data_IF_951894993730
#
_entry.id   IF_951894993730
#
_cell.length_a   1.000
_cell.length_b   1.000
_cell.length_c   1.000
_cell.angle_alpha   90.00
_cell.angle_beta   90.00
_cell.angle_gamma   90.00
#
_symmetry.space_group_name_H-M   'P 1'
#
loop_
_entity.id
_entity.type
_entity.pdbx_description
1 polymer ?
#
# COMPACT_ATOMS: atom_id res chain seq x y z
N UNK A 1 17.23 -1.87 -12.77
CA UNK A 1 16.59 -0.58 -12.52
C UNK A 1 17.46 0.31 -13.16
N UNK A 2 16.36 1.44 -13.77
CA UNK A 2 17.20 2.67 -14.52
C UNK A 2 17.74 3.45 -13.81
N UNK A 3 18.91 4.16 -13.85
CA UNK A 3 19.89 5.29 -13.61
C UNK A 3 18.79 6.11 -14.18
N UNK A 4 18.35 6.49 -15.43
CA UNK A 4 18.24 7.93 -16.21
C UNK A 4 16.94 8.36 -14.94
N UNK A 5 17.15 9.50 -14.67
CA UNK A 5 15.58 9.74 -13.50
C UNK A 5 14.74 10.34 -14.52
N UNK A 6 14.71 10.46 -16.17
CA UNK A 6 13.58 10.49 -17.08
C UNK A 6 13.09 9.51 -17.29
N UNK A 7 13.82 8.12 -17.50
CA UNK A 7 13.29 6.66 -17.43
C UNK A 7 12.20 6.60 -16.12
N UNK A 8 12.79 6.75 -14.93
CA UNK A 8 12.49 6.15 -14.52
C UNK A 8 10.91 7.38 -13.99
N UNK A 9 10.84 8.52 -14.19
CA UNK A 9 9.92 9.47 -14.07
C UNK A 9 8.98 9.00 -15.49
N UNK A 10 9.29 8.87 -16.70
CA UNK A 10 8.11 8.18 -17.50
C UNK A 10 7.62 6.99 -17.42
N UNK A 11 8.37 5.84 -16.76
CA UNK A 11 8.06 4.70 -16.13
C UNK A 11 6.78 4.84 -15.06
N UNK A 12 6.71 5.88 -13.99
CA UNK A 12 6.12 6.09 -13.57
C UNK A 12 4.65 6.42 -14.06
N UNK A 13 5.11 7.50 -15.36
CA UNK A 13 3.87 7.81 -16.42
C UNK A 13 3.02 7.07 -16.49
N UNK A 14 3.56 5.94 -16.88
CA UNK A 14 2.63 4.60 -17.85
C UNK A 14 2.16 3.58 -16.39
N UNK A 15 1.72 4.21 -15.48
CA UNK A 15 1.21 3.47 -14.17
C UNK A 15 -0.06 4.67 -14.17
N UNK A 16 -0.36 5.37 -14.57
CA UNK A 16 -1.56 6.16 -14.41
C UNK A 16 -1.96 6.74 -15.48
N UNK A 17 -3.60 7.20 -15.44
CA UNK A 17 -4.11 7.32 -16.95
C UNK A 17 -3.36 8.86 -17.82
N UNK A 18 -3.01 8.79 -18.70
CA UNK A 18 -2.22 9.28 -19.27
C UNK A 18 -2.76 10.79 -19.69
N UNK A 19 -3.98 10.79 -19.72
CA UNK A 19 -4.97 12.17 -19.68
C UNK A 19 -5.81 12.53 -18.05
N UNK A 20 -5.13 12.03 -17.13
CA UNK A 20 -5.57 12.67 -15.62
C UNK A 20 -4.49 14.06 -15.21
N UNK A 21 -4.86 14.96 -14.66
CA UNK A 21 -4.20 16.07 -14.05
C UNK A 21 -2.90 15.77 -13.71
N UNK A 22 -2.73 14.55 -13.14
CA UNK A 22 -1.45 14.71 -12.74
C UNK A 22 -0.48 14.08 -13.64
N UNK A 23 -0.66 13.44 -14.48
CA UNK A 23 0.45 13.04 -15.73
C UNK A 23 0.64 14.37 -16.62
N UNK A 24 -0.32 15.33 -16.63
CA UNK A 24 -0.16 16.45 -16.92
C UNK A 24 0.84 17.36 -16.10
N UNK A 25 0.66 17.64 -15.02
CA UNK A 25 1.60 18.49 -14.11
C UNK A 25 3.02 17.67 -14.45
N UNK A 26 3.38 16.77 -14.53
CA UNK A 26 4.40 16.00 -14.83
C UNK A 26 5.31 16.10 -16.50
N UNK A 27 4.67 15.87 -16.87
CA UNK A 27 4.87 16.30 -18.11
C UNK A 27 5.55 18.10 -18.42
N UNK A 28 4.78 18.35 -18.04
CA UNK A 28 4.60 19.90 -17.89
C UNK A 28 6.10 20.26 -17.13
N UNK A 29 6.13 19.93 -15.93
CA UNK A 29 8.01 20.08 -14.94
C UNK A 29 8.94 19.47 -16.22
N UNK A 30 8.70 18.62 -16.69
CA UNK A 30 9.37 18.03 -17.48
C UNK A 30 9.65 18.42 -19.17
N UNK A 31 8.81 19.30 -19.41
CA UNK A 31 9.13 20.09 -20.72
C UNK A 31 9.78 21.02 -20.29
N UNK A 32 9.40 22.26 -19.56
CA UNK A 32 9.98 23.17 -18.68
C UNK A 32 11.34 22.90 -18.44
N UNK A 33 11.66 21.84 -17.72
CA UNK A 33 13.06 21.62 -17.40
C UNK A 33 13.90 21.43 -18.59
N UNK A 34 13.66 20.78 -19.70
CA UNK A 34 14.59 20.79 -20.48
C UNK A 34 14.71 22.19 -21.37
N UNK A 35 13.56 23.14 -20.61
CA UNK A 35 14.00 25.02 -21.38
C UNK A 35 14.76 25.77 -20.47
N UNK A 36 15.35 25.10 -19.45
CA UNK A 36 15.96 26.05 -18.77
C UNK A 36 16.61 24.92 -17.55
N UNK A 37 18.00 25.51 -17.20
CA UNK A 37 19.27 24.89 -16.61
C UNK A 37 18.60 25.75 -14.80
N UNK A 38 17.99 26.28 -15.20
CA UNK A 38 17.53 27.09 -13.74
C UNK A 38 16.05 26.57 -12.92
N UNK A 39 16.48 26.19 -12.11
CA UNK A 39 15.00 25.17 -10.96
C UNK A 39 14.06 26.27 -10.67
N UNK A 40 14.63 27.78 -10.62
CA UNK A 40 13.66 28.72 -10.12
C UNK A 40 13.30 29.50 -11.49
N UNK A 41 13.58 28.85 -12.44
CA UNK A 41 12.42 29.64 -13.72
C UNK A 41 11.22 28.14 -14.29
N UNK A 42 11.71 26.89 -13.71
CA UNK A 42 10.36 25.54 -13.68
C UNK A 42 9.63 26.19 -12.07
N UNK A 43 10.01 26.78 -11.42
CA UNK A 43 9.20 27.09 -10.10
C UNK A 43 8.51 27.81 -10.08
N UNK A 44 8.86 29.31 -10.58
CA UNK A 44 7.78 29.91 -11.28
C UNK A 44 7.00 29.83 -12.25
N UNK A 45 6.93 29.00 -13.39
CA UNK A 45 5.62 27.91 -13.87
C UNK A 45 4.85 27.16 -13.47
N UNK A 46 5.58 26.14 -12.23
CA UNK A 46 4.96 25.60 -11.33
C UNK A 46 4.17 26.58 -10.73
N UNK A 47 4.16 27.36 -9.90
CA UNK A 47 3.35 28.09 -9.42
C UNK A 47 2.48 29.03 -9.78
N UNK A 48 2.63 29.68 -11.53
CA UNK A 48 1.78 30.03 -12.19
C UNK A 48 0.88 29.15 -12.64
N UNK A 49 1.14 27.87 -12.91
CA UNK A 49 0.22 26.57 -13.66
C UNK A 49 -0.60 26.06 -12.31
N UNK A 50 -0.21 25.18 -11.27
CA UNK A 50 -0.36 24.43 -9.90
C UNK A 50 -0.37 25.39 -8.16
N UNK A 51 -0.33 27.05 -8.61
CA UNK A 51 -0.31 27.07 -7.40
C UNK A 51 -1.59 27.51 -6.45
N UNK A 52 -2.11 27.48 -7.58
CA UNK A 52 -3.60 27.62 -6.74
C UNK A 52 -4.19 26.27 -6.12
N UNK A 53 -3.57 25.16 -6.45
CA UNK A 53 -3.69 24.19 -5.77
C UNK A 53 -3.44 24.36 -3.49
N UNK A 54 -4.38 24.07 -3.13
CA UNK A 54 -3.01 23.74 -1.30
C UNK A 54 -2.18 23.32 -0.99
N UNK A 55 -1.62 23.57 -0.28
CA UNK A 55 0.26 23.87 -0.19
C UNK A 55 0.16 21.88 -0.10
N UNK A 56 -0.99 21.03 0.34
CA UNK A 56 -0.62 19.69 0.47
C UNK A 56 -1.06 19.18 -0.28
N UNK A 57 -1.76 19.44 -1.55
CA UNK A 57 -2.31 18.79 -2.82
C UNK A 57 -1.20 17.76 -3.70
N UNK A 58 -1.72 16.73 -3.95
CA UNK A 58 -0.98 15.81 -4.48
C UNK A 58 -0.31 16.61 -6.15
N UNK A 59 -1.12 17.75 -6.77
CA UNK A 59 -1.01 17.80 -8.07
C UNK A 59 0.72 18.74 -7.82
N UNK A 60 0.68 19.95 -7.32
CA UNK A 60 1.58 20.60 -7.05
C UNK A 60 2.50 19.97 -6.22
N UNK A 61 2.48 19.11 -5.44
CA UNK A 61 3.66 18.56 -4.65
C UNK A 61 4.40 17.80 -6.02
N UNK A 62 3.52 16.92 -6.45
CA UNK A 62 4.34 16.03 -7.56
C UNK A 62 4.77 16.28 -8.80
N UNK A 63 4.47 18.00 -8.94
CA UNK A 63 5.72 19.24 -9.89
C UNK A 63 7.00 19.48 -9.26
N UNK A 64 6.70 19.74 -8.03
CA UNK A 64 8.07 19.98 -7.07
C UNK A 64 8.99 18.99 -6.71
N UNK A 65 8.12 17.76 -6.56
CA UNK A 65 9.36 16.12 -6.48
C UNK A 65 9.73 16.18 -7.99
N UNK A 66 8.89 16.04 -9.41
CA UNK A 66 9.60 16.05 -10.63
C UNK A 66 10.96 17.30 -10.54
N UNK A 67 10.33 18.51 -10.42
CA UNK A 67 11.35 19.32 -10.80
C UNK A 67 12.56 18.99 -9.66
N UNK A 68 12.79 18.49 -7.99
CA UNK A 68 14.04 18.49 -7.39
C UNK A 68 14.15 16.69 -8.32
N UNK A 69 13.82 15.74 -8.78
CA UNK A 69 14.58 15.33 -9.26
C UNK A 69 15.52 15.13 -10.35
N UNK A 70 14.56 16.39 -11.10
CA UNK A 70 15.15 16.38 -12.54
C UNK A 70 16.50 17.32 -12.32
N UNK A 71 16.77 18.29 -11.29
CA UNK A 71 17.88 19.13 -10.91
C UNK A 71 18.40 18.61 -10.23
N UNK A 72 18.34 17.70 -9.10
CA UNK A 72 19.05 16.71 -8.41
C UNK A 72 19.60 15.55 -9.33
N UNK A 73 19.39 15.01 -10.44
CA UNK A 73 20.04 13.91 -11.27
C UNK A 73 21.20 12.90 -10.66
N UNK A 74 22.36 14.20 -10.51
CA UNK A 74 23.62 13.97 -10.46
C UNK A 74 24.15 14.23 -9.22
N UNK A 75 23.26 14.70 -7.94
CA UNK A 75 23.39 15.14 -6.67
C UNK A 75 22.21 15.17 -6.06
N UNK A 76 22.80 14.33 -5.03
CA UNK A 76 21.47 13.91 -3.71
C UNK A 76 21.34 15.00 -3.29
N UNK A 77 22.07 15.51 -2.47
CA UNK A 77 21.96 16.83 -1.49
C UNK A 77 21.05 17.90 -2.45
N UNK A 78 21.61 18.12 -3.87
CA UNK A 78 20.80 19.25 -4.46
C UNK A 78 19.35 19.06 -4.84
N UNK A 79 18.75 17.32 -5.13
CA UNK A 79 17.78 17.44 -5.20
C UNK A 79 16.82 17.07 -4.51
N UNK A 80 17.59 17.04 -2.56
CA UNK A 80 16.66 17.17 -1.69
C UNK A 80 16.43 18.91 -1.77
N UNK A 81 17.60 19.63 -1.96
CA UNK A 81 17.62 21.16 -1.08
C UNK A 81 16.52 21.82 -2.17
N UNK A 82 16.90 21.58 -3.56
CA UNK A 82 15.57 22.24 -4.82
C UNK A 82 14.53 22.02 -3.91
N UNK A 83 14.22 20.48 -3.85
CA UNK A 83 12.62 20.32 -3.48
C UNK A 83 12.31 21.10 -2.35
N UNK A 84 13.47 21.01 -1.31
CA UNK A 84 12.62 21.43 0.35
C UNK A 84 12.23 22.94 -0.04
N UNK A 85 13.62 23.48 -0.79
CA UNK A 85 13.02 25.47 -1.15
C UNK A 85 11.78 25.35 -1.72
N UNK A 86 11.56 24.28 -2.69
CA UNK A 86 10.42 24.65 -3.47
C UNK A 86 8.55 24.87 -2.85
N UNK A 87 9.21 24.54 -1.13
CA UNK A 87 7.65 24.81 -0.56
C UNK A 87 6.60 23.62 -0.35
N UNK A 88 5.82 24.43 -0.26
CA UNK A 88 4.55 23.08 -0.19
C UNK A 88 4.86 22.35 1.18
N UNK A 89 4.58 20.95 0.91
CA UNK A 89 4.53 19.82 2.18
C UNK A 89 6.28 19.34 1.71
N UNK A 90 6.93 20.44 2.24
CA UNK A 90 8.42 19.97 2.41
C UNK A 90 9.14 18.80 2.97
N UNK A 91 8.58 18.26 4.17
CA UNK A 91 8.97 16.95 4.44
C UNK A 91 8.32 15.70 3.76
N UNK A 92 7.31 16.11 3.04
CA UNK A 92 7.11 14.61 2.45
C UNK A 92 7.59 14.62 1.14
N UNK A 93 7.79 15.93 0.57
CA UNK A 93 8.24 16.23 -0.96
C UNK A 93 10.25 15.63 -0.82
N UNK A 94 10.38 16.10 -0.04
CA UNK A 94 12.22 15.94 0.26
C UNK A 94 12.32 14.54 0.78
N UNK A 95 11.23 13.56 1.40
CA UNK A 95 11.73 12.44 1.80
C UNK A 95 11.33 11.97 0.99
N UNK A 96 10.33 11.72 0.05
CA UNK A 96 10.13 11.09 -1.74
C UNK A 96 11.29 11.20 -2.44
N UNK A 97 11.93 12.83 -2.59
CA UNK A 97 12.84 12.81 -3.67
C UNK A 97 14.50 11.94 -3.11
N UNK A 98 14.41 12.00 -1.88
CA UNK A 98 15.41 11.35 -1.20
C UNK A 98 15.64 9.70 -1.09
N UNK A 99 13.77 9.55 -0.84
CA UNK A 99 14.22 7.72 -1.27
C UNK A 99 13.99 7.60 -2.34
N UNK A 100 13.64 8.18 -3.65
CA UNK A 100 14.17 8.15 -5.33
C UNK A 100 15.60 8.27 -5.81
N UNK A 101 16.49 8.97 -5.04
CA UNK A 101 17.61 9.17 -5.40
C UNK A 101 18.37 8.46 -4.44
N UNK A 102 18.18 7.86 -3.46
CA UNK A 102 18.73 7.19 -2.34
C UNK A 102 18.83 5.81 -3.05
N UNK A 103 17.48 5.42 -3.67
CA UNK A 103 18.22 4.02 -4.24
C UNK A 103 18.63 4.19 -5.64
N UNK A 104 18.28 4.99 -6.31
CA UNK A 104 19.07 5.28 -7.39
C UNK A 104 20.43 5.48 -7.23
N UNK A 105 21.13 5.80 -6.53
CA UNK A 105 22.47 6.42 -5.91
C UNK A 105 23.29 4.78 -5.15
N UNK A 106 22.51 4.59 -4.48
CA UNK A 106 22.80 3.35 -3.60
C UNK A 106 23.37 3.51 -2.25
N UNK A 107 23.46 2.94 -1.44
CA UNK A 107 23.74 3.44 0.04
C UNK A 107 24.92 3.83 0.65
N UNK A 108 25.99 3.20 -0.29
CA UNK A 108 27.72 3.54 -0.68
C UNK A 108 28.15 5.14 -1.16
N UNK A 109 27.33 5.44 -2.03
CA UNK A 109 27.33 6.71 -2.47
C UNK A 109 26.49 8.10 -1.93
N UNK A 110 25.88 7.62 -1.24
CA UNK A 110 25.27 8.64 -0.24
C UNK A 110 26.12 9.30 0.79
N UNK A 111 26.11 10.76 0.68
CA UNK A 111 26.94 11.62 0.96
C UNK A 111 26.82 11.31 3.04
N UNK A 112 27.86 10.98 3.79
CA UNK A 112 28.11 10.88 5.39
C UNK A 112 27.46 12.07 6.00
N UNK A 113 27.19 12.42 5.71
CA UNK A 113 26.83 14.34 5.92
C UNK A 113 24.83 13.73 6.18
N UNK A 114 24.39 12.92 5.27
CA UNK A 114 23.08 12.53 5.25
C UNK A 114 22.69 11.55 6.37
N UNK A 115 23.30 10.34 5.84
CA UNK A 115 23.34 9.00 6.54
C UNK A 115 24.20 8.94 7.61
N UNK A 116 25.38 9.47 8.36
CA UNK A 116 25.76 9.41 9.23
C UNK A 116 25.54 9.88 10.57
N UNK A 117 24.70 10.95 10.04
CA UNK A 117 23.74 11.66 11.60
C UNK A 117 22.70 10.82 12.33
N UNK A 118 22.18 9.49 11.19
CA UNK A 118 21.46 8.79 11.34
C UNK A 118 21.48 7.53 12.71
N UNK A 119 23.20 7.27 12.86
CA UNK A 119 23.35 6.19 12.94
C UNK A 119 22.95 4.77 13.16
N UNK A 120 22.13 4.84 11.78
CA UNK A 120 21.85 3.53 11.58
C UNK A 120 20.33 3.10 12.31
N UNK A 121 19.75 4.26 12.48
CA UNK A 121 18.36 4.24 13.62
C UNK A 121 17.50 4.82 12.70
N UNK A 122 16.39 3.83 13.18
CA UNK A 122 15.06 4.99 12.32
C UNK A 122 13.98 4.55 14.00
N UNK A 123 13.41 5.54 14.34
CA UNK A 123 12.43 5.83 14.90
C UNK A 123 10.93 5.56 14.31
N UNK A 124 9.93 5.01 14.66
CA UNK A 124 8.75 4.84 13.95
C UNK A 124 7.59 5.10 14.74
N UNK A 125 6.21 5.47 14.14
CA UNK A 125 4.96 5.14 15.31
C UNK A 125 4.29 3.62 14.40
N UNK A 126 4.76 2.83 13.64
CA UNK A 126 4.48 1.95 13.63
C UNK A 126 4.44 0.43 14.25
N UNK A 127 3.79 0.35 14.77
CA UNK A 127 3.09 -0.93 15.80
C UNK A 127 4.28 -1.93 16.04
N UNK A 128 5.05 -2.28 16.77
CA UNK A 128 5.77 -3.39 16.84
C UNK A 128 7.35 -2.89 16.08
N UNK A 129 7.10 -2.02 15.21
CA UNK A 129 8.18 -1.32 14.72
C UNK A 129 9.08 -0.24 14.98
N UNK A 130 8.62 0.49 16.07
CA UNK A 130 9.23 1.62 17.46
C UNK A 130 10.53 1.75 17.08
N UNK A 131 11.48 1.13 16.80
CA UNK A 131 13.10 1.26 17.24
C UNK A 131 13.63 0.31 16.11
N UNK A 132 14.34 0.75 14.65
CA UNK A 132 14.67 -0.17 13.77
C UNK A 132 15.86 0.40 13.03
N UNK A 133 17.35 -1.06 12.43
CA UNK A 133 17.73 -0.66 12.20
C UNK A 133 17.50 -0.53 10.62
N UNK A 134 17.97 0.82 9.82
CA UNK A 134 17.81 0.66 8.56
C UNK A 134 18.53 0.17 7.72
N UNK A 135 19.87 -0.07 8.24
CA UNK A 135 20.57 -1.45 6.92
C UNK A 135 19.38 -2.68 7.54
N UNK A 136 18.95 -3.10 8.85
CA UNK A 136 17.82 -4.27 8.21
C UNK A 136 16.87 -4.11 7.75
N UNK A 137 16.35 -2.72 7.66
CA UNK A 137 14.92 -2.73 7.05
C UNK A 137 15.42 -2.83 5.37
N UNK A 138 16.25 -2.41 4.92
CA UNK A 138 17.13 -1.92 3.45
C UNK A 138 17.20 -3.62 3.32
N UNK A 139 17.93 -4.49 4.09
CA UNK A 139 18.12 -5.97 3.60
C UNK A 139 16.70 -6.96 3.57
N UNK A 140 15.70 -6.45 4.00
CA UNK A 140 14.76 -7.19 4.65
C UNK A 140 13.58 -6.37 2.96
N UNK A 141 13.63 -5.54 2.56
CA UNK A 141 13.25 -4.63 1.33
C UNK A 141 13.65 -5.84 0.43
N UNK A 142 15.15 -5.52 0.17
CA UNK A 142 15.66 -5.96 -0.71
C UNK A 142 15.35 -7.66 -0.56
N UNK A 143 15.30 -7.89 -0.02
CA UNK A 143 15.06 -9.68 -0.21
C UNK A 143 13.67 -9.84 -0.59
N UNK A 144 12.27 -9.01 -0.57
CA UNK A 144 11.08 -9.13 -0.88
C UNK A 144 10.90 -8.79 -2.25
N UNK A 145 11.97 -7.71 -2.59
CA UNK A 145 11.83 -7.43 -3.48
C UNK A 145 12.72 -7.89 -4.91
N UNK A 146 13.70 -8.77 -4.41
CA UNK A 146 13.87 -9.79 -5.17
C UNK A 146 13.29 -11.35 -5.34
N UNK A 147 12.30 -11.81 -4.40
CA UNK A 147 11.09 -12.33 -4.38
C UNK A 147 10.42 -11.85 -5.68
N UNK A 148 9.64 -10.42 -5.93
CA UNK A 148 8.72 -10.11 -6.59
C UNK A 148 9.54 -10.29 -8.51
N UNK A 149 10.49 -10.02 -8.16
CA UNK A 149 11.12 -9.10 -9.73
C UNK A 149 11.88 -10.46 -10.14
N UNK A 150 12.11 -11.55 -8.96
CA UNK A 150 12.59 -12.88 -9.57
C UNK A 150 11.12 -13.57 -11.36
N UNK A 151 11.50 -13.67 -12.46
CA UNK A 151 10.62 -14.23 -13.49
C UNK A 151 9.81 -15.08 -12.94
N UNK A 152 8.85 -15.84 -13.47
CA UNK A 152 8.09 -16.39 -12.86
C UNK A 152 7.69 -18.11 -13.77
N UNK A 153 9.28 -18.27 -13.94
CA UNK A 153 9.45 -19.48 -15.13
C UNK A 153 10.21 -20.17 -14.23
N UNK A 154 10.75 -20.29 -13.11
CA UNK A 154 11.53 -21.22 -12.50
C UNK A 154 10.50 -21.78 -11.24
N UNK A 155 9.45 -22.76 -11.12
CA UNK A 155 9.36 -23.19 -10.14
C UNK A 155 10.07 -23.79 -9.42
N UNK A 156 10.61 -22.37 -8.56
CA UNK A 156 11.41 -22.80 -7.18
C UNK A 156 10.57 -23.19 -6.36
N UNK A 157 10.92 -24.29 -5.43
CA UNK A 157 10.19 -24.84 -4.44
C UNK A 157 11.41 -23.80 -3.23
N UNK A 158 10.68 -22.37 -3.55
CA UNK A 158 10.55 -21.14 -2.25
C UNK A 158 10.56 -22.12 -1.15
N UNK A 159 11.79 -21.85 -0.33
CA UNK A 159 12.03 -23.14 1.09
C UNK A 159 10.94 -21.87 1.63
N UNK A 160 9.63 -22.60 2.08
CA UNK A 160 8.72 -21.72 2.92
C UNK A 160 9.20 -21.42 4.54
N UNK A 161 9.99 -20.54 4.77
CA UNK A 161 10.73 -20.77 5.78
C UNK A 161 10.90 -19.06 6.14
N UNK A 162 10.55 -18.16 5.85
CA UNK A 162 10.12 -16.99 6.10
C UNK A 162 8.88 -15.90 5.59
N UNK A 163 8.08 -16.59 5.00
CA UNK A 163 6.77 -16.28 5.09
C UNK A 163 6.11 -16.53 6.46
N UNK A 164 5.53 -15.33 6.99
CA UNK A 164 5.01 -15.93 8.24
C UNK A 164 3.91 -17.00 8.02
N UNK A 165 3.87 -17.84 7.67
CA UNK A 165 3.36 -19.74 7.40
C UNK A 165 1.87 -19.05 6.88
N UNK A 166 1.98 -18.95 5.80
CA UNK A 166 0.23 -18.28 5.64
C UNK A 166 -0.30 -19.89 5.28
N UNK A 167 -1.36 -19.75 6.74
CA UNK A 167 -2.11 -21.25 7.25
C UNK A 167 -2.97 -21.27 6.06
N UNK A 168 -2.98 -22.00 5.58
CA UNK A 168 -3.86 -22.52 4.71
C UNK A 168 -4.84 -23.33 5.57
N UNK A 169 -4.38 -23.68 6.93
CA UNK A 169 -5.04 -24.22 7.84
C UNK A 169 -6.25 -23.57 8.71
N UNK A 170 -6.37 -22.38 8.78
CA UNK A 170 -7.12 -21.67 10.04
C UNK A 170 -7.88 -20.90 9.51
N UNK A 171 -9.00 -21.54 8.74
CA UNK A 171 -10.60 -21.42 8.13
C UNK A 171 -11.37 -22.05 9.13
N UNK A 172 -10.83 -23.44 9.36
CA UNK A 172 -11.66 -24.07 10.36
C UNK A 172 -11.72 -24.28 12.12
N UNK A 173 -13.06 -23.47 12.09
CA UNK A 173 -13.25 -23.25 14.03
C UNK A 173 -14.25 -22.52 14.45
N UNK A 174 -14.49 -22.12 15.78
CA UNK A 174 -15.35 -21.49 16.15
C UNK A 174 -14.77 -19.85 16.03
N UNK A 175 -15.79 -18.94 15.34
CA UNK A 175 -15.48 -17.70 15.75
C UNK A 175 -16.33 -16.77 15.73
N UNK A 176 -15.59 -15.58 16.84
CA UNK A 176 -16.99 -14.53 17.41
C UNK A 176 -17.10 -13.83 15.69
N UNK A 177 -18.32 -13.73 15.48
CA UNK A 177 -18.68 -12.79 14.10
C UNK A 177 -19.52 -11.83 14.27
N UNK A 178 -19.13 -10.36 14.11
CA UNK A 178 -19.45 -9.33 14.23
C UNK A 178 -19.86 -8.69 13.18
N UNK A 179 -21.30 -8.58 12.64
CA UNK A 179 -22.23 -7.76 11.68
C UNK A 179 -22.82 -6.71 12.56
N UNK A 180 -23.45 -5.22 11.20
CA UNK A 180 -24.24 -4.06 12.04
C UNK A 180 -25.45 -4.69 12.65
N UNK A 181 -25.97 -5.64 12.38
CA UNK A 181 -27.68 -5.61 13.12
C UNK A 181 -27.44 -7.08 13.85
N UNK A 182 -25.91 -7.45 14.49
CA UNK A 182 -25.89 -8.36 15.63
C UNK A 182 -24.79 -9.16 15.60
N UNK A 183 -24.11 -10.00 16.75
CA UNK A 183 -23.34 -10.89 17.17
C UNK A 183 -23.66 -12.49 16.84
N UNK A 184 -22.83 -12.91 15.97
CA UNK A 184 -22.65 -14.27 15.42
C UNK A 184 -21.80 -15.05 15.90
N UNK A 185 -22.27 -16.69 15.40
CA UNK A 185 -21.37 -17.70 16.01
C UNK A 185 -20.95 -18.10 14.97
N UNK A 186 -19.94 -18.13 13.99
CA UNK A 186 -19.42 -18.95 12.56
C UNK A 186 -18.75 -20.26 13.15
N UNK A 187 -19.31 -21.13 12.85
CA UNK A 187 -18.65 -22.78 12.94
C UNK A 187 -17.96 -23.09 11.49
N UNK A 188 -16.68 -23.39 11.59
CA UNK A 188 -16.48 -24.24 9.65
C UNK A 188 -15.86 -25.37 10.22
N UNK A 189 -16.06 -26.59 9.49
CA UNK A 189 -15.38 -27.27 9.65
C UNK A 189 -14.05 -27.32 8.41
N UNK A 190 -13.56 -29.23 8.95
CA UNK A 190 -12.30 -29.33 8.43
C UNK A 190 -12.73 -29.35 6.97
N UNK A 191 -13.92 -29.55 6.31
CA UNK A 191 -14.51 -29.88 5.32
C UNK A 191 -14.80 -28.47 4.55
N UNK A 192 -14.87 -27.47 4.94
CA UNK A 192 -15.41 -25.94 4.94
C UNK A 192 -16.44 -25.95 4.70
N UNK A 193 -17.27 -27.35 5.00
CA UNK A 193 -18.70 -27.22 5.48
C UNK A 193 -18.73 -26.38 6.80
N UNK A 194 -20.14 -25.43 7.52
CA UNK A 194 -19.95 -25.25 8.59
C UNK A 194 -21.53 -24.05 8.89
N UNK A 195 -21.67 -23.55 9.79
CA UNK A 195 -23.48 -22.90 10.20
C UNK A 195 -22.45 -21.75 11.20
N UNK A 196 -23.82 -20.78 11.05
CA UNK A 196 -23.56 -19.02 11.38
C UNK A 196 -25.09 -19.45 12.54
N UNK A 197 -24.61 -18.75 13.37
CA UNK A 197 -25.66 -18.81 14.94
C UNK A 197 -25.68 -17.73 15.15
N UNK A 198 -26.79 -16.70 15.19
CA UNK A 198 -27.29 -15.38 15.62
C UNK A 198 -27.22 -15.59 17.15
N UNK A 199 -26.49 -14.52 18.01
CA UNK A 199 -26.47 -14.79 19.33
C UNK A 199 -27.79 -14.40 20.36
N UNK A 200 -28.69 -13.32 19.40
CA UNK A 200 -29.60 -12.74 19.84
C UNK A 200 -30.94 -13.37 19.79
N UNK A 201 -30.41 -14.69 18.70
CA UNK A 201 -32.06 -15.20 18.59
C UNK A 201 -31.80 -16.29 18.55
N UNK A 202 -30.74 -16.83 18.61
CA UNK A 202 -30.21 -18.99 18.45
C UNK A 202 -31.10 -19.47 16.97
N UNK A 203 -31.00 -18.47 15.86
CA UNK A 203 -31.16 -18.84 14.47
C UNK A 203 -29.92 -19.73 13.79
N UNK A 204 -29.83 -20.38 13.15
CA UNK A 204 -28.94 -21.07 12.91
C UNK A 204 -28.96 -21.42 11.26
N UNK A 205 -28.02 -20.81 10.59
CA UNK A 205 -27.95 -20.84 8.79
C UNK A 205 -26.59 -21.44 8.51
N UNK A 206 -26.92 -22.10 7.89
CA UNK A 206 -25.52 -23.25 6.88
C UNK A 206 -25.01 -21.88 6.35
N UNK A 207 -23.86 -22.19 6.04
CA UNK A 207 -22.63 -21.58 5.32
C UNK A 207 -22.80 -21.96 3.87
N UNK A 208 -22.82 -21.78 2.69
CA UNK A 208 -22.23 -22.40 1.15
C UNK A 208 -21.65 -21.53 0.56
N UNK A 209 -21.48 -22.18 -0.67
CA UNK A 209 -20.11 -21.37 -1.79
C UNK A 209 -19.20 -20.66 -0.78
N UNK A 210 -18.59 -22.08 0.39
CA UNK A 210 -17.11 -21.28 0.64
C UNK A 210 -15.86 -21.84 0.19
N UNK A 211 -15.40 -20.43 -0.48
CA UNK A 211 -14.32 -20.77 -1.15
C UNK A 211 -12.92 -19.87 -0.38
N UNK A 212 -11.67 -20.54 -0.56
CA UNK A 212 -10.41 -19.99 -0.25
C UNK A 212 -9.09 -19.89 -1.06
N UNK A 213 -9.15 -18.78 -1.41
CA UNK A 213 -7.59 -18.88 -1.82
C UNK A 213 -6.57 -18.13 -1.07
N UNK A 214 -5.51 -18.39 -0.82
CA UNK A 214 -4.54 -17.96 -0.08
C UNK A 214 -4.87 -17.47 1.39
N UNK A 215 -5.13 -15.85 1.82
CA UNK A 215 -6.29 -15.87 2.76
C UNK A 215 -7.17 -15.25 2.71
N UNK A 216 -8.13 -14.77 1.43
CA UNK A 216 -9.11 -14.74 1.31
C UNK A 216 -10.29 -15.69 1.26
N UNK A 217 -10.85 -15.37 1.63
CA UNK A 217 -12.44 -15.93 1.84
C UNK A 217 -14.03 -15.36 1.36
N UNK A 218 -14.25 -16.50 1.05
CA UNK A 218 -15.80 -16.35 0.46
C UNK A 218 -16.92 -17.09 1.15
N UNK A 219 -17.72 -16.51 1.38
CA UNK A 219 -18.99 -17.92 1.64
C UNK A 219 -20.55 -17.28 1.79
N UNK A 220 -21.33 -17.75 1.59
CA UNK A 220 -22.95 -17.04 1.78
C UNK A 220 -23.38 -17.89 3.19
N UNK A 221 -24.54 -17.46 3.30
CA UNK A 221 -25.36 -17.66 4.58
C UNK A 221 -26.96 -16.77 4.44
N UNK A 222 -27.74 -17.60 5.03
CA UNK A 222 -29.12 -16.83 5.30
C UNK A 222 -29.45 -16.31 6.14
N UNK A 223 -30.12 -14.92 5.83
CA UNK A 223 -30.54 -14.31 7.25
C UNK A 223 -32.10 -14.39 7.10
N UNK A 224 -32.78 -15.02 8.63
CA UNK A 224 -34.41 -14.71 8.51
C UNK A 224 -34.80 -13.04 8.64
N UNK A 225 -35.40 -12.65 7.77
CA UNK A 225 -36.14 -11.47 8.24
C UNK A 225 -37.70 -11.29 7.95
N UNK A 226 -38.10 -11.28 8.93
CA UNK A 226 -39.57 -11.71 9.16
C UNK A 226 -39.63 -13.14 8.64
N UNK A 227 -40.47 -12.90 7.15
CA UNK A 227 -41.37 -14.73 6.99
C UNK A 227 -40.60 -14.96 5.61
N UNK A 228 -39.48 -13.83 5.06
CA UNK A 228 -38.68 -13.80 3.90
C UNK A 228 -37.06 -14.46 4.45
N UNK A 229 -36.10 -15.42 3.79
CA UNK A 229 -34.84 -15.82 4.14
C UNK A 229 -34.03 -14.67 3.09
N UNK A 230 -33.09 -14.02 3.94
CA UNK A 230 -32.27 -13.07 3.03
C UNK A 230 -31.34 -13.51 2.42
N UNK A 231 -30.26 -13.34 1.29
CA UNK A 231 -29.17 -14.09 1.13
C UNK A 231 -28.20 -13.05 1.62
N UNK A 232 -26.81 -13.59 2.19
CA UNK A 232 -25.64 -12.68 2.65
C UNK A 232 -24.70 -13.36 2.53
N UNK A 233 -23.68 -12.38 1.23
CA UNK A 233 -22.61 -12.74 1.12
C UNK A 233 -21.56 -12.44 1.54
N UNK A 234 -20.31 -12.87 2.49
CA UNK A 234 -19.42 -12.13 2.29
C UNK A 234 -17.90 -12.77 1.86
N UNK A 235 -17.36 -11.50 1.44
CA UNK A 235 -15.78 -11.68 1.20
C UNK A 235 -14.82 -10.69 2.22
N UNK A 236 -14.36 -11.43 2.24
CA UNK A 236 -12.99 -10.56 3.35
C UNK A 236 -11.79 -11.74 3.62
N UNK A 237 -11.07 -11.30 4.20
CA UNK A 237 -9.34 -11.91 4.93
C UNK A 237 -9.14 -12.41 5.96
N UNK A 238 -8.91 -13.77 6.44
CA UNK A 238 -8.34 -14.25 7.05
C UNK A 238 -7.10 -13.73 7.61
N UNK A 239 -6.19 -13.65 9.27
CA UNK A 239 -5.33 -13.80 9.50
C UNK A 239 -5.00 -14.63 10.88
N UNK A 240 -4.74 -15.25 11.07
CA UNK A 240 -4.17 -16.56 12.43
C UNK A 240 -5.32 -16.33 13.17
N UNK A 241 -6.00 -15.46 13.58
CA UNK A 241 -7.42 -14.97 14.92
C UNK A 241 -8.15 -14.29 14.50
N UNK A 242 -8.38 -13.66 13.20
CA UNK A 242 -9.13 -12.52 12.76
C UNK A 242 -9.41 -13.17 11.18
N UNK A 243 -10.53 -12.58 11.16
CA UNK A 243 -11.01 -12.98 9.77
C UNK A 243 -11.91 -11.35 9.81
N UNK A 244 -12.02 -10.52 8.75
CA UNK A 244 -12.46 -9.23 8.23
C UNK A 244 -13.09 -8.83 6.74
N UNK A 245 -14.12 -8.46 6.70
CA UNK A 245 -14.18 -8.23 4.93
C UNK A 245 -15.34 -7.27 5.32
N UNK A 246 -16.42 -7.69 4.04
CA UNK A 246 -17.71 -7.26 3.92
C UNK A 246 -18.57 -7.70 3.27
N UNK A 247 -20.20 -7.55 4.18
CA UNK A 247 -20.98 -8.33 3.75
C UNK A 247 -22.01 -7.91 2.90
N UNK A 248 -22.73 -8.31 2.08
CA UNK A 248 -23.15 -7.93 0.89
C UNK A 248 -24.79 -8.13 0.53
N UNK A 249 -25.28 -7.99 1.13
CA UNK A 249 -27.00 -8.33 1.23
C UNK A 249 -27.99 -7.34 0.32
N UNK A 250 -28.41 -7.72 -0.62
CA UNK A 250 -29.78 -6.91 -1.29
C UNK A 250 -29.32 -5.38 -2.25
N UNK A 251 -28.02 -5.97 -2.38
CA UNK A 251 -27.09 -4.88 -3.24
C UNK A 251 -26.55 -3.71 -2.20
N UNK A 252 -26.27 -3.50 -0.68
CA UNK A 252 -26.20 -2.94 0.04
C UNK A 252 -24.76 -4.13 0.79
N UNK A 253 -23.69 -2.76 1.04
CA UNK A 253 -22.27 -3.47 1.64
C UNK A 253 -22.18 -3.32 3.16
N UNK A 254 -21.74 -3.81 4.04
CA UNK A 254 -21.68 -3.94 5.02
C UNK A 254 -20.66 -4.68 5.42
N UNK A 255 -19.64 -3.74 6.85
CA UNK A 255 -18.46 -4.45 7.28
C UNK A 255 -18.76 -5.35 8.56
N UNK A 256 -17.81 -6.54 8.22
CA UNK A 256 -17.76 -7.61 9.10
C UNK A 256 -16.73 -8.27 9.25
N UNK A 257 -16.54 -8.29 10.86
CA UNK A 257 -15.25 -8.83 10.78
C UNK A 257 -15.49 -10.02 12.56
N UNK A 258 -14.62 -10.31 12.67
CA UNK A 258 -14.60 -12.34 13.41
C UNK A 258 -13.22 -12.31 13.64
N UNK A 259 -13.67 -12.69 15.19
CA UNK A 259 -12.57 -13.45 15.68
C UNK A 259 -12.53 -14.77 16.28
N UNK A 260 -11.19 -15.49 16.24
CA UNK A 260 -11.38 -16.99 16.96
C UNK A 260 -11.70 -17.07 18.36
N UNK A 261 -12.79 -17.78 18.87
CA UNK A 261 -12.83 -18.21 19.79
C UNK A 261 -11.78 -19.42 20.57
#
# INVERSE_FOLDING_TARGET
VSSDISAIIEMGLSEIPANCRLAEAVRDVLAWSRMSTDWEDVWDRIQESYGHYHGVHTINNAALVVMGLVFGADDYENGIVTTVRGGCDTDCNGATVGSILGARFGARDLPDKWIGVLSDRLMSSVRDCNDNRISELAERTHHIAMQIIAPADEEQEVAAELVPEVMTGALPGTWGFDVPWGKHILRINEDLSGEIESVAHGEISRIHDVLVDSNEVHFTFGVEKGSSEVEVVFDGRISSDRIAGECTSGGAEFPASGARE
#
